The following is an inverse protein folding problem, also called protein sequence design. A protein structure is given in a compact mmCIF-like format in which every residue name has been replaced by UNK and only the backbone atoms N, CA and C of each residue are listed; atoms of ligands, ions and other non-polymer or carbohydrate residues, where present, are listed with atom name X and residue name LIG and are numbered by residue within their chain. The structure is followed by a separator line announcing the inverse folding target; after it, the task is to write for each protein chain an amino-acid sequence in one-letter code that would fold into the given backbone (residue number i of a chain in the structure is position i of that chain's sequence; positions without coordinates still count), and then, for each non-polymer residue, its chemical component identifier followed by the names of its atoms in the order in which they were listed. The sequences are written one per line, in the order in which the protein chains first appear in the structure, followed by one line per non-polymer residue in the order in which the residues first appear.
data_IF_935728003304
#
_entry.id   IF_935728003304
#
_cell.length_a   1.000
_cell.length_b   1.000
_cell.length_c   1.000
_cell.angle_alpha   90.00
_cell.angle_beta   90.00
_cell.angle_gamma   90.00
#
_symmetry.space_group_name_H-M   'P 1'
#
loop_
_entity.id
_entity.type
_entity.pdbx_description
1 polymer ?
#
# COMPACT_ATOMS: atom_id res chain seq x y z
N UNK A 1 13.99 15.13 3.13
CA UNK A 1 12.87 15.06 1.98
C UNK A 1 12.23 13.94 2.00
N UNK A 2 12.35 12.63 1.91
CA UNK A 2 11.45 11.76 1.02
C UNK A 2 10.97 11.14 2.51
N UNK A 3 11.22 11.00 3.71
CA UNK A 3 10.88 11.37 5.50
C UNK A 3 9.77 11.50 5.33
N UNK A 4 9.89 13.25 5.13
CA UNK A 4 9.29 14.04 5.29
C UNK A 4 7.46 13.76 4.45
N UNK A 5 8.28 13.60 3.29
CA UNK A 5 6.96 13.81 2.24
C UNK A 5 6.33 12.38 2.65
N UNK A 6 6.85 11.10 3.13
CA UNK A 6 6.04 10.15 3.74
C UNK A 6 5.22 10.56 4.74
N UNK A 7 6.12 11.65 5.57
CA UNK A 7 4.57 11.76 7.14
C UNK A 7 3.63 13.05 6.40
N UNK A 8 4.18 13.38 5.74
CA UNK A 8 3.09 14.79 4.74
C UNK A 8 1.93 13.66 4.28
N UNK A 9 2.19 12.75 3.74
CA UNK A 9 1.14 11.63 3.22
C UNK A 9 0.41 10.98 4.22
N UNK A 10 1.02 10.56 5.45
CA UNK A 10 0.21 10.36 6.31
C UNK A 10 -0.58 11.14 7.06
N UNK A 11 -0.63 12.50 7.10
CA UNK A 11 -1.18 13.81 7.64
C UNK A 11 -2.24 13.54 6.25
N UNK A 12 -2.09 13.48 4.93
CA UNK A 12 -3.33 13.58 3.93
C UNK A 12 -4.19 12.57 4.20
N UNK A 13 -3.59 11.61 4.15
CA UNK A 13 -4.33 10.27 4.60
C UNK A 13 -5.11 10.09 5.98
N UNK A 14 -4.74 11.03 7.18
CA UNK A 14 -5.83 11.12 8.19
C UNK A 14 -6.70 11.66 7.91
N UNK A 15 -6.54 13.39 6.98
CA UNK A 15 -7.66 13.62 6.68
C UNK A 15 -8.59 13.18 5.76
N UNK A 16 -8.18 12.13 4.87
CA UNK A 16 -8.76 11.75 3.89
C UNK A 16 -9.96 10.06 4.44
N UNK A 17 -9.55 9.80 5.65
CA UNK A 17 -9.82 8.43 6.46
C UNK A 17 -10.83 9.17 7.53
N UNK A 18 -10.55 10.60 7.65
CA UNK A 18 -12.14 10.71 8.57
C UNK A 18 -13.08 10.47 8.42
N UNK A 19 -13.83 10.63 7.30
CA UNK A 19 -15.27 10.20 6.59
C UNK A 19 -15.06 8.79 5.78
N UNK A 20 -13.87 7.97 5.90
CA UNK A 20 -13.92 6.85 5.24
C UNK A 20 -14.66 5.06 5.97
N UNK A 21 -15.58 4.82 5.06
CA UNK A 21 -16.00 3.37 5.52
C UNK A 21 -15.07 2.20 5.78
N UNK A 22 -13.61 2.51 6.04
CA UNK A 22 -13.27 1.40 6.72
C UNK A 22 -11.36 1.70 6.92
N UNK A 23 -10.49 1.11 7.60
CA UNK A 23 -9.30 1.56 7.50
C UNK A 23 -8.31 1.11 6.72
N UNK A 24 -8.49 0.20 5.41
CA UNK A 24 -8.05 0.01 4.94
C UNK A 24 -7.44 1.29 3.38
N UNK A 25 -5.83 0.93 3.40
CA UNK A 25 -5.37 1.92 2.17
C UNK A 25 -4.72 0.73 1.62
N UNK A 26 -4.90 0.68 0.30
CA UNK A 26 -4.55 0.31 -0.83
C UNK A 26 -3.59 0.83 -1.36
N UNK A 27 -1.67 0.75 -1.54
CA UNK A 27 -0.84 1.08 -2.53
C UNK A 27 -0.65 0.17 -3.57
N UNK A 28 -1.17 0.98 -4.94
CA UNK A 28 -1.06 0.16 -6.24
C UNK A 28 -0.33 1.02 -7.29
N UNK A 29 0.09 0.69 -8.32
CA UNK A 29 0.93 1.40 -9.42
C UNK A 29 0.77 0.50 -10.72
N UNK A 30 1.36 1.04 -11.62
CA UNK A 30 1.02 0.84 -13.20
C UNK A 30 1.76 -0.30 -13.58
N UNK A 31 3.09 -0.41 -13.11
CA UNK A 31 3.81 -1.31 -13.62
C UNK A 31 4.62 -1.88 -12.25
N UNK A 32 5.56 -2.81 -12.73
CA UNK A 32 6.40 -3.24 -11.91
C UNK A 32 7.68 -2.30 -11.03
N UNK A 33 8.54 -2.31 -10.08
CA UNK A 33 9.56 -1.38 -10.33
C UNK A 33 9.07 -0.02 -10.17
N UNK A 34 7.78 0.43 -9.80
CA UNK A 34 7.17 2.12 -9.66
C UNK A 34 7.34 2.19 -8.31
N UNK A 35 8.01 1.43 -7.55
CA UNK A 35 7.82 1.81 -6.04
C UNK A 35 6.86 1.72 -4.71
N UNK A 36 5.88 0.89 -5.51
CA UNK A 36 4.66 0.05 -4.54
C UNK A 36 5.24 0.64 -3.09
N UNK A 37 5.63 -0.93 -3.23
CA UNK A 37 6.40 -1.83 -1.96
C UNK A 37 7.16 -0.56 -0.87
N UNK A 38 8.17 -0.15 -1.56
CA UNK A 38 8.97 1.23 -0.72
C UNK A 38 7.85 1.93 0.21
N UNK A 39 6.91 2.55 -0.85
CA UNK A 39 6.17 3.51 -0.20
C UNK A 39 5.40 3.50 0.35
N UNK A 40 4.69 2.06 0.41
CA UNK A 40 3.53 1.19 1.30
C UNK A 40 4.39 0.94 2.76
N UNK A 41 5.79 0.23 2.66
CA UNK A 41 6.59 0.03 4.17
C UNK A 41 6.71 0.96 4.62
N UNK A 42 7.10 2.19 4.24
CA UNK A 42 7.51 3.83 4.73
C UNK A 42 6.54 4.36 5.59
N UNK A 43 5.06 4.05 4.78
CA UNK A 43 4.15 4.36 5.48
C UNK A 43 3.66 3.72 6.96
N UNK A 44 3.47 2.61 6.57
CA UNK A 44 3.85 1.37 7.91
C UNK A 44 4.19 1.91 8.98
N UNK A 45 5.63 1.78 8.66
CA UNK A 45 7.18 2.55 9.83
C UNK A 45 6.65 3.59 10.24
N UNK A 46 6.01 4.85 9.62
CA UNK A 46 5.55 6.44 10.00
C UNK A 46 4.56 6.29 10.76
N UNK A 47 3.54 5.44 10.44
CA UNK A 47 2.16 4.61 10.83
C UNK A 47 2.52 4.47 12.49
N UNK A 48 2.89 3.56 12.59
CA UNK A 48 3.70 3.31 13.60
C UNK A 48 4.70 3.88 14.85
N UNK A 49 5.20 4.71 14.28
CA UNK A 49 5.95 5.29 15.29
C UNK A 49 5.28 6.70 15.92
N UNK A 50 3.78 6.85 14.83
CA UNK A 50 2.86 7.81 15.18
C UNK A 50 1.78 7.08 16.08
N UNK A 51 2.38 5.59 17.23
CA UNK A 51 1.68 5.18 17.99
C UNK A 51 0.32 4.47 17.30
N UNK A 52 0.38 4.74 16.08
CA UNK A 52 -1.32 3.61 15.51
C UNK A 52 -0.71 2.12 15.28
N UNK A 53 -1.41 1.40 15.89
CA UNK A 53 -1.81 -0.27 15.70
C UNK A 53 -1.59 0.12 13.82
N UNK A 54 -0.96 -0.89 13.09
CA UNK A 54 -0.45 -0.96 12.08
C UNK A 54 -0.72 -2.71 11.51
N UNK A 55 -1.41 -3.19 10.51
CA UNK A 55 -1.55 -3.92 10.33
C UNK A 55 -0.85 -4.12 8.40
N UNK A 56 0.54 -4.90 8.23
CA UNK A 56 0.87 -4.39 6.51
C UNK A 56 0.68 -6.03 5.89
N UNK A 57 -0.18 -5.81 4.66
CA UNK A 57 -0.39 -6.94 4.32
C UNK A 57 0.38 -6.87 2.73
N UNK A 58 1.21 -7.90 2.48
CA UNK A 58 1.59 -8.08 1.53
C UNK A 58 0.52 -8.82 -0.16
N UNK A 59 -0.18 -8.41 -0.36
CA UNK A 59 -0.96 -9.23 -1.44
C UNK A 59 -0.95 -9.55 -2.90
N UNK A 60 0.37 -9.15 -2.55
CA UNK A 60 1.36 -9.91 -4.35
C UNK A 60 1.70 -11.84 -4.21
N UNK A 61 0.35 -12.20 -3.72
CA UNK A 61 0.36 -13.99 -4.20
C UNK A 61 1.19 -14.19 -5.06
N UNK A 62 1.75 -13.59 -6.08
CA UNK A 62 2.40 -13.88 -7.10
C UNK A 62 3.90 -13.77 -7.29
N UNK A 63 4.57 -12.54 -7.09
CA UNK A 63 5.50 -11.84 -6.83
C UNK A 63 5.83 -11.32 -5.02
N UNK A 64 5.32 -12.07 -4.06
CA UNK A 64 5.34 -11.11 -3.00
C UNK A 64 6.94 -11.07 -2.55
N UNK A 65 7.37 -10.08 -1.79
CA UNK A 65 8.78 -10.39 -1.41
C UNK A 65 9.41 -9.49 -0.35
N UNK A 66 7.98 -9.24 0.33
CA UNK A 66 7.99 -8.34 1.63
C UNK A 66 8.71 -9.33 3.12
N UNK A 67 8.13 -10.57 2.88
CA UNK A 67 9.12 -11.55 3.91
C UNK A 67 10.69 -11.57 3.98
N UNK A 68 11.08 -11.46 2.74
CA UNK A 68 12.34 -11.15 2.27
C UNK A 68 13.31 -9.62 2.77
N UNK A 69 12.29 -8.92 2.43
CA UNK A 69 12.80 -7.13 2.76
C UNK A 69 12.90 -7.67 4.74
N UNK A 70 11.26 -7.69 5.49
CA UNK A 70 11.86 -7.95 6.68
C UNK A 70 12.01 -8.90 7.45
N UNK A 71 12.78 -10.01 6.81
CA UNK A 71 13.10 -11.54 7.53
C UNK A 71 12.14 -12.26 7.96
N UNK A 72 11.07 -12.15 7.74
CA UNK A 72 9.71 -12.63 7.99
C UNK A 72 9.60 -14.17 7.73
N UNK A 73 8.71 -15.03 8.16
CA UNK A 73 8.64 -16.46 7.83
C UNK A 73 7.36 -16.35 6.58
N UNK A 74 7.15 -17.20 5.56
CA UNK A 74 6.31 -16.84 4.50
C UNK A 74 5.73 -18.60 4.02
N UNK A 75 5.50 -19.16 5.29
CA UNK A 75 4.93 -20.66 4.98
C UNK A 75 3.44 -20.55 5.57
N UNK A 76 3.32 -19.56 6.22
CA UNK A 76 2.03 -18.95 6.20
C UNK A 76 1.55 -17.54 6.29
N UNK A 77 0.85 -17.37 5.54
CA UNK A 77 0.22 -15.98 4.81
C UNK A 77 -1.36 -15.51 4.61
N UNK A 78 -1.14 -14.46 3.57
CA UNK A 78 -2.58 -14.40 2.93
C UNK A 78 -3.29 -15.56 2.05
N UNK A 79 -2.27 -16.12 1.57
CA UNK A 79 -2.86 -17.03 0.59
C UNK A 79 -3.10 -18.32 1.82
N UNK A 80 -2.47 -19.10 2.61
CA UNK A 80 -3.19 -19.36 3.59
C UNK A 80 -4.51 -18.97 4.13
N UNK A 81 -4.64 -18.51 4.67
CA UNK A 81 -5.80 -17.50 5.15
C UNK A 81 -6.92 -17.71 4.66
N UNK A 82 -6.41 -17.29 3.16
CA UNK A 82 -7.60 -16.86 2.23
C UNK A 82 -8.11 -19.01 1.72
N UNK A 83 -7.15 -19.85 1.49
CA UNK A 83 -6.99 -21.01 1.28
C UNK A 83 -7.91 -22.07 2.38
N UNK A 84 -8.31 -21.40 3.68
CA UNK A 84 -9.40 -21.63 4.84
C UNK A 84 -8.46 -22.88 5.61
N UNK A 85 -6.31 -22.61 5.42
CA UNK A 85 -5.73 -23.81 5.71
C UNK A 85 -5.39 -23.49 7.52
N UNK A 86 -5.68 -21.88 7.94
CA UNK A 86 -5.10 -20.92 9.06
C UNK A 86 -6.40 -19.90 9.47
N UNK A 87 -6.39 -19.29 10.35
CA UNK A 87 -6.76 -18.34 10.85
C UNK A 87 -5.57 -17.27 10.60
N UNK A 88 -6.13 -15.97 10.26
CA UNK A 88 -5.48 -15.27 9.48
C UNK A 88 -4.60 -14.58 11.24
N UNK A 89 -4.66 -14.39 12.17
CA UNK A 89 -3.93 -14.02 13.76
C UNK A 89 -3.33 -15.18 13.96
N UNK A 90 -2.87 -16.30 13.21
CA UNK A 90 -2.00 -17.21 13.36
C UNK A 90 -1.12 -17.11 12.26
N UNK A 91 -1.20 -16.19 11.21
CA UNK A 91 -0.10 -15.87 9.77
C UNK A 91 0.47 -14.96 10.25
N UNK A 92 -0.04 -13.73 11.17
CA UNK A 92 0.42 -12.24 11.42
C UNK A 92 1.67 -12.55 12.05
N UNK A 93 2.59 -11.63 11.96
CA UNK A 93 3.57 -11.99 12.40
C UNK A 93 4.36 -10.23 12.73
N UNK A 94 4.91 -10.42 13.88
CA UNK A 94 5.42 -8.83 14.27
C UNK A 94 6.85 -8.55 13.73
N UNK A 95 6.75 -7.49 13.20
CA UNK A 95 7.78 -6.87 12.72
C UNK A 95 8.97 -5.92 13.59
N UNK A 96 9.38 -5.93 14.42
CA UNK A 96 10.07 -5.50 15.56
C UNK A 96 10.34 -4.02 15.25
N UNK A 97 11.44 -3.95 14.44
CA UNK A 97 12.43 -2.91 14.02
C UNK A 97 10.92 -2.17 12.89
N UNK A 98 9.74 -2.17 12.71
CA UNK A 98 9.10 -1.46 12.04
C UNK A 98 8.10 -1.06 13.06
N UNK A 99 8.15 -1.54 14.29
CA UNK A 99 6.66 -1.27 15.38
C UNK A 99 5.32 -1.65 14.74
N UNK A 100 4.81 -2.44 14.20
CA UNK A 100 4.02 -2.93 13.39
C UNK A 100 3.82 -4.55 12.88
N UNK A 101 2.64 -5.15 12.52
CA UNK A 101 1.99 -6.41 12.71
C UNK A 101 2.21 -6.86 10.77
N UNK A 102 2.55 -7.94 10.39
CA UNK A 102 3.00 -8.09 8.74
C UNK A 102 1.82 -9.53 8.67
N UNK A 103 0.78 -9.30 7.53
CA UNK A 103 0.36 -10.46 6.65
C UNK A 103 1.29 -10.87 6.02
N UNK A 104 2.24 -11.58 5.33
CA UNK A 104 2.71 -11.98 4.33
C UNK A 104 2.12 -12.65 3.28
N UNK A 105 2.39 -12.53 1.86
CA UNK A 105 1.72 -13.25 1.09
C UNK A 105 1.27 -14.77 0.98
N UNK A 106 2.58 -15.76 1.63
CA UNK A 106 2.19 -16.89 1.61
C UNK A 106 2.58 -18.00 0.60
N UNK A 107 2.41 -18.71 0.67
CA UNK A 107 2.88 -20.01 -0.72
C UNK A 107 2.49 -19.23 -1.51
N UNK A 108 2.69 -19.56 -2.89
CA UNK A 108 1.96 -18.83 -3.74
C UNK A 108 0.72 -20.06 -4.37
N UNK A 109 -0.11 -19.63 -4.28
CA UNK A 109 -1.59 -20.62 -5.25
C UNK A 109 -1.66 -20.45 -6.10
N UNK A 110 -2.30 -21.39 -6.89
CA UNK A 110 -2.50 -22.07 -7.98
C UNK A 110 -3.14 -20.81 -8.59
N UNK A 111 -4.26 -20.34 -7.88
CA UNK A 111 -5.71 -19.78 -7.97
C UNK A 111 -6.04 -17.83 -7.67
N UNK A 112 -5.04 -17.35 -7.17
CA UNK A 112 -4.62 -16.06 -6.55
C UNK A 112 -6.28 -15.15 -6.89
N UNK A 113 -6.37 -15.27 -7.90
CA UNK A 113 -7.66 -14.62 -8.23
C UNK A 113 -9.21 -15.03 -7.33
N UNK A 114 -9.36 -16.39 -7.50
CA UNK A 114 -10.20 -17.06 -7.22
C UNK A 114 -10.08 -16.75 -4.96
N UNK A 115 -9.19 -16.74 -4.57
CA UNK A 115 -8.80 -16.41 -3.51
C UNK A 115 -9.27 -15.20 -3.22
N UNK A 116 -9.26 -14.07 -3.98
CA UNK A 116 -9.28 -12.69 -3.79
C UNK A 116 -11.09 -12.38 -3.94
N UNK A 117 -11.55 -13.31 -4.69
CA UNK A 117 -13.16 -13.05 -4.97
C UNK A 117 -13.93 -13.64 -4.01
N UNK A 118 -13.31 -14.97 -3.16
CA UNK A 118 -13.86 -15.57 -1.94
C UNK A 118 -14.93 -14.68 -0.97
N UNK A 119 -15.76 -15.06 -0.39
CA UNK A 119 -16.14 -14.39 0.86
C UNK A 119 -15.62 -14.15 1.97
N UNK A 120 -14.59 -15.63 1.57
CA UNK A 120 -13.34 -15.31 2.92
C UNK A 120 -12.83 -14.20 3.12
N UNK A 121 -12.34 -13.50 1.95
CA UNK A 121 -11.28 -12.47 1.52
C UNK A 121 -12.47 -11.17 2.87
N UNK A 122 -13.54 -10.96 2.05
CA UNK A 122 -14.01 -9.90 2.88
C UNK A 122 -14.46 -10.05 4.39
N UNK A 123 -14.64 -11.16 4.49
CA UNK A 123 -15.08 -11.39 6.17
C UNK A 123 -13.45 -11.31 6.54
N UNK A 124 -12.53 -11.69 6.34
CA UNK A 124 -10.76 -11.55 7.09
C UNK A 124 -11.00 -9.70 6.86
N UNK A 125 -11.19 -9.43 5.70
CA UNK A 125 -10.54 -7.65 5.38
C UNK A 125 -11.31 -7.08 6.60
N UNK A 126 -12.51 -7.38 6.74
CA UNK A 126 -13.64 -6.33 7.87
C UNK A 126 -13.48 -6.94 8.78
N UNK A 127 -12.52 -7.80 9.41
CA UNK A 127 -12.62 -8.70 10.90
C UNK A 127 -11.14 -7.48 11.65
N UNK A 128 -10.30 -7.41 10.07
CA UNK A 128 -8.93 -6.94 10.08
C UNK A 128 -9.47 -5.43 10.60
N UNK A 129 -9.85 -4.63 9.55
CA UNK A 129 -10.80 -3.60 10.28
C UNK A 129 -10.72 -3.02 11.60
N UNK A 130 -11.84 -3.78 11.75
CA UNK A 130 -12.15 -3.54 13.42
C UNK A 130 -10.86 -3.06 14.61
N UNK A 131 -9.73 -4.08 14.07
CA UNK A 131 -8.41 -4.24 14.87
C UNK A 131 -7.38 -3.20 14.94
N UNK A 132 -7.00 -2.88 14.02
CA UNK A 132 -5.98 -1.99 13.47
C UNK A 132 -6.52 -0.11 13.26
N UNK A 133 -5.67 0.95 13.92
CA UNK A 133 -5.96 1.98 13.37
C UNK A 133 -5.89 1.91 11.72
N UNK A 134 -4.78 1.56 11.04
CA UNK A 134 -4.60 1.59 9.65
C UNK A 134 -4.18 0.20 9.30
N UNK A 135 -5.20 -0.41 8.20
CA UNK A 135 -4.25 -1.80 7.18
C UNK A 135 -3.32 -0.75 5.86
N UNK A 136 -2.56 -1.31 5.76
CA UNK A 136 -1.77 -0.76 4.51
C UNK A 136 -1.35 -2.34 3.31
N UNK A 137 -2.24 -1.92 2.37
CA UNK A 137 -2.03 -3.11 1.29
C UNK A 137 -1.15 -2.85 0.33
N UNK A 138 0.23 -3.97 0.32
CA UNK A 138 0.51 -3.29 -0.91
C UNK A 138 0.33 -4.86 -1.99
N UNK A 139 0.07 -4.43 -3.27
CA UNK A 139 -0.68 -5.16 -4.34
C UNK A 139 0.17 -5.03 -5.61
N UNK A 140 0.12 -6.54 -6.25
CA UNK A 140 0.71 -6.40 -7.81
C UNK A 140 -0.10 -5.57 -8.43
N UNK A 141 1.15 -4.84 -9.41
CA UNK A 141 0.54 -4.20 -10.62
C UNK A 141 -0.33 -3.78 -11.15
N UNK A 142 -1.34 -2.70 -11.35
CA UNK A 142 -2.65 -2.77 -12.01
C UNK A 142 -2.69 -3.07 -13.50
N UNK A 143 -1.70 -3.11 -13.79
CA UNK A 143 -1.59 -3.15 -15.82
C UNK A 143 -1.47 -4.63 -16.12
N UNK A 144 -0.16 -5.02 -14.83
CA UNK A 144 0.31 -6.74 -15.09
C UNK A 144 -1.07 -8.21 -14.55
N UNK A 145 -1.80 -7.62 -13.56
CA UNK A 145 -2.61 -8.16 -13.22
C UNK A 145 -4.11 -7.71 -12.83
N UNK A 146 -5.62 -8.59 -12.80
CA UNK A 146 -6.44 -8.45 -12.28
C UNK A 146 -6.64 -8.48 -10.60
N UNK A 147 -5.83 -9.45 -10.15
CA UNK A 147 -5.31 -9.31 -8.36
C UNK A 147 -5.95 -7.76 -7.93
N UNK A 148 -4.90 -6.93 -8.46
CA UNK A 148 -5.21 -5.43 -7.62
C UNK A 148 -6.53 -4.95 -7.85
N UNK A 149 -7.05 -5.43 -8.92
CA UNK A 149 -8.26 -4.39 -9.46
C UNK A 149 -9.45 -5.09 -8.04
N UNK A 150 -9.57 -6.32 -7.62
CA UNK A 150 -9.72 -7.17 -6.69
C UNK A 150 -9.79 -6.38 -5.09
N UNK A 151 -8.35 -6.19 -4.87
CA UNK A 151 -8.49 -5.55 -3.57
C UNK A 151 -8.45 -4.62 -3.44
N UNK A 152 -8.40 -3.55 -4.56
CA UNK A 152 -8.85 -2.54 -4.42
C UNK A 152 -10.18 -2.19 -3.96
N UNK A 153 -11.29 -2.63 -4.39
CA UNK A 153 -12.42 -2.97 -4.30
C UNK A 153 -12.89 -2.94 -2.90
N UNK A 154 -11.92 -3.66 -1.91
CA UNK A 154 -12.00 -3.88 -0.17
C UNK A 154 -11.35 -2.71 0.60
N UNK A 155 -10.99 -1.50 -0.13
CA UNK A 155 -10.17 -0.42 0.50
C UNK A 155 -11.23 0.86 0.05
N UNK A 156 -11.32 1.27 1.42
CA UNK A 156 -11.76 2.61 1.33
C UNK A 156 -11.09 4.02 0.53
N UNK A 157 -9.65 3.38 0.87
CA UNK A 157 -8.65 4.60 -0.17
C UNK A 157 -7.59 4.23 -0.66
N UNK A 158 -7.45 4.12 -2.10
CA UNK A 158 -6.64 3.36 -3.09
C UNK A 158 -5.29 4.77 -3.30
N UNK A 159 -4.00 4.54 -3.12
CA UNK A 159 -3.10 5.30 -3.78
C UNK A 159 -2.74 4.48 -5.23
N UNK A 160 -2.03 5.28 -6.07
CA UNK A 160 -1.62 5.18 -6.96
C UNK A 160 0.10 5.64 -7.23
N UNK A 161 1.04 4.90 -7.67
CA UNK A 161 1.95 5.18 -7.02
C UNK A 161 2.80 5.43 -8.81
N UNK A 162 3.26 6.08 -8.71
CA UNK A 162 4.07 6.02 -10.13
C UNK A 162 5.72 6.64 -10.24
N UNK A 163 6.44 6.45 -10.69
CA UNK A 163 8.03 6.62 -10.92
C UNK A 163 8.94 7.33 -12.06
N UNK A 164 9.16 9.07 -11.70
CA UNK A 164 9.37 10.00 -12.51
C UNK A 164 10.45 9.33 -13.02
N UNK A 165 10.31 9.66 -14.49
CA UNK A 165 11.47 9.14 -15.64
C UNK A 165 11.11 7.91 -16.02
N UNK A 166 10.01 6.89 -15.95
CA UNK A 166 9.91 5.60 -15.62
C UNK A 166 8.64 5.32 -16.36
N UNK A 167 7.72 6.14 -14.94
CA UNK A 167 5.79 5.27 -15.01
C UNK A 167 5.82 6.50 -16.46
N UNK A 168 5.10 6.34 -17.25
CA UNK A 168 4.66 7.01 -18.48
C UNK A 168 3.37 7.59 -18.30
N UNK A 169 2.88 8.92 -18.42
CA UNK A 169 1.56 9.29 -18.75
C UNK A 169 0.08 8.67 -19.07
N UNK A 170 0.62 7.52 -19.47
CA UNK A 170 -0.19 6.54 -20.87
C UNK A 170 -0.12 5.34 -19.98
N UNK A 171 0.26 4.82 -19.12
CA UNK A 171 0.30 3.94 -17.97
C UNK A 171 -0.61 4.23 -16.70
N UNK A 172 -0.47 5.46 -16.55
CA UNK A 172 -0.94 6.12 -15.69
C UNK A 172 -2.48 6.05 -15.54
N UNK A 173 -2.34 6.83 -17.08
CA UNK A 173 -4.02 6.79 -17.68
C UNK A 173 -4.59 5.51 -17.51
N UNK A 174 -4.55 4.50 -18.05
CA UNK A 174 -4.70 3.10 -18.58
C UNK A 174 -4.95 2.36 -17.12
N UNK A 175 -4.26 2.38 -16.32
CA UNK A 175 -4.43 1.94 -14.78
C UNK A 175 -5.73 2.80 -14.36
N UNK A 176 -5.86 4.09 -14.21
CA UNK A 176 -7.00 5.02 -13.98
C UNK A 176 -8.25 4.42 -14.42
N UNK A 177 -8.00 4.57 -15.67
CA UNK A 177 -9.26 3.93 -16.06
C UNK A 177 -9.82 2.21 -15.90
N UNK A 178 -8.69 1.32 -15.79
CA UNK A 178 -9.27 0.36 -15.33
C UNK A 178 -9.53 0.61 -14.03
N UNK A 179 -8.96 0.89 -13.04
CA UNK A 179 -9.60 1.24 -11.77
C UNK A 179 -10.75 1.75 -11.83
N UNK A 180 -11.48 2.84 -12.41
CA UNK A 180 -12.64 3.25 -12.84
C UNK A 180 -13.66 2.08 -13.10
N UNK A 181 -13.51 1.35 -14.10
CA UNK A 181 -14.19 0.64 -14.65
C UNK A 181 -14.27 -0.45 -13.47
N UNK A 182 -13.99 -0.79 -12.29
CA UNK A 182 -14.66 -1.61 -11.19
C UNK A 182 -14.93 -0.84 -10.28
N UNK A 183 -15.20 0.49 -10.48
CA UNK A 183 -16.03 1.06 -9.48
C UNK A 183 -15.13 1.65 -8.22
N UNK A 184 -13.79 1.61 -8.76
CA UNK A 184 -12.69 2.00 -7.41
C UNK A 184 -12.19 3.42 -7.51
N UNK A 185 -12.06 4.02 -6.92
CA UNK A 185 -11.64 5.85 -7.00
C UNK A 185 -10.36 5.65 -6.67
N UNK A 186 -9.42 6.28 -7.15
CA UNK A 186 -7.91 6.85 -6.93
C UNK A 186 -8.00 7.85 -5.95
N UNK A 187 -7.84 7.84 -4.84
CA UNK A 187 -8.20 9.01 -3.87
C UNK A 187 -6.66 9.88 -3.59
N UNK A 188 -5.38 9.19 -4.05
CA UNK A 188 -4.31 9.87 -4.37
C UNK A 188 -3.48 9.32 -5.52
N UNK A 189 -2.12 10.37 -5.89
CA UNK A 189 -1.28 9.73 -6.51
C UNK A 189 0.14 10.20 -5.91
N UNK A 190 0.85 9.34 -6.06
CA UNK A 190 2.75 9.44 -5.60
C UNK A 190 3.56 9.67 -6.58
N UNK A 191 4.21 10.40 -6.77
CA UNK A 191 5.32 10.29 -7.41
C UNK A 191 6.57 10.22 -6.96
N UNK A 192 7.03 8.88 -7.12
CA UNK A 192 7.95 8.30 -6.47
C UNK A 192 9.65 8.41 -7.28
N UNK A 193 10.53 8.63 -6.79
CA UNK A 193 12.39 8.90 -6.72
C UNK A 193 12.23 10.28 -8.11
N UNK A 194 11.79 11.40 -7.28
CA UNK A 194 11.95 12.29 -8.20
C UNK A 194 13.82 12.53 -7.85
N UNK A 195 14.40 12.75 -8.95
CA UNK A 195 15.93 13.14 -8.82
C UNK A 195 15.73 14.76 -8.28
N UNK A 196 16.73 14.99 -7.54
CA UNK A 196 16.84 16.50 -7.44
C UNK A 196 16.78 17.90 -8.03
N UNK A 197 17.65 17.18 -9.44
CA UNK A 197 17.26 18.94 -10.05
C UNK A 197 15.81 19.20 -10.52
N UNK A 198 15.05 17.77 -10.84
CA UNK A 198 13.88 17.68 -11.53
C UNK A 198 12.87 18.50 -9.77
N UNK A 199 12.77 18.04 -8.41
CA UNK A 199 12.82 18.71 -7.54
C UNK A 199 12.78 19.92 -7.30
N UNK A 200 13.20 20.54 -7.62
CA UNK A 200 13.90 22.21 -7.60
C UNK A 200 13.09 22.60 -8.68
N UNK A 201 12.96 21.81 -9.62
CA UNK A 201 12.43 22.81 -11.35
C UNK A 201 10.84 22.44 -10.37
N UNK A 202 10.08 21.48 -10.33
CA UNK A 202 8.77 21.35 -9.30
C UNK A 202 8.49 22.10 -8.15
N UNK A 203 9.53 22.33 -7.33
CA UNK A 203 9.11 23.66 -5.86
C UNK A 203 9.46 25.13 -6.71
N UNK A 204 10.04 25.47 -7.41
CA UNK A 204 10.21 26.87 -8.18
C UNK A 204 8.76 27.25 -8.64
N UNK A 205 7.80 26.20 -8.84
CA UNK A 205 6.36 26.92 -8.92
C UNK A 205 6.03 26.88 -7.63
N UNK A 206 6.25 26.89 -6.29
CA UNK A 206 5.82 26.86 -4.73
C UNK A 206 6.69 27.42 -4.17
N UNK A 207 7.62 28.40 -4.75
CA UNK A 207 9.00 28.56 -3.95
C UNK A 207 8.27 30.42 -2.89
N UNK A 208 7.13 30.63 -2.80
CA UNK A 208 6.90 31.28 -2.00
C UNK A 208 6.24 31.06 -0.08
N UNK A 209 6.60 30.28 0.13
CA UNK A 209 6.71 29.50 1.58
C UNK A 209 7.88 28.94 2.11
N UNK A 210 9.19 29.65 2.06
CA UNK A 210 10.06 28.86 2.92
C UNK A 210 10.42 29.33 4.09
N UNK A 211 9.52 28.75 4.79
CA UNK A 211 9.49 28.86 6.76
C UNK A 211 11.07 28.74 7.01
N UNK A 212 11.50 29.53 6.94
CA UNK A 212 13.09 29.29 7.64
C UNK A 212 12.96 28.93 8.96
N UNK A 213 13.50 28.05 9.60
CA UNK A 213 13.27 27.25 10.48
C UNK A 213 14.86 26.94 10.73
N UNK A 214 16.12 27.82 11.12
CA UNK A 214 17.48 28.07 11.88
C UNK A 214 17.49 27.16 12.80
N UNK A 215 17.70 25.97 13.05
CA UNK A 215 18.40 25.57 14.08
C UNK A 215 19.47 26.09 14.72
N UNK A 216 19.06 26.38 16.01
CA UNK A 216 19.71 26.59 17.29
C UNK A 216 19.92 25.11 17.95
#
# INVERSE_FOLDING_TARGET
MFIEAVRGLRTSLHFTMMDATNRIVVVSGPTQDCGKTLVSTSLASIAAQAGQRVLFIDADMRKGYVHNIFKLNNHLGLSSVLGGNVEWQDAVQRFEKGGFDVLTCGPRPSHPVDLLMSERFQAVMSRIDTLYDIVIIDTPPVLAVTDALLITRAAATTLLVARFGKTSGKEVEHSLKRLRQTGVQVNGAILNDIVKSAALYYNSGYSHYDYGYTQE
#
